data_IF_301194731940
#
_entry.id   IF_301194731940
#
_cell.length_a   1.000
_cell.length_b   1.000
_cell.length_c   1.000
_cell.angle_alpha   90.00
_cell.angle_beta   90.00
_cell.angle_gamma   90.00
#
_symmetry.space_group_name_H-M   'P 1'
#
loop_
_entity.id
_entity.type
_entity.pdbx_description
1 polymer ?
#
# COMPACT_ATOMS: atom_id res chain seq x y z
N UNK A 1 3.83 5.13 23.05
CA UNK A 1 2.78 6.27 21.97
C UNK A 1 2.84 5.59 20.61
N UNK A 2 4.02 4.86 20.05
CA UNK A 2 3.66 4.30 18.75
C UNK A 2 3.11 3.30 19.03
N UNK A 3 2.77 1.97 19.92
CA UNK A 3 2.13 0.70 20.40
C UNK A 3 0.67 0.83 19.98
N UNK A 4 0.38 1.88 20.61
CA UNK A 4 -1.41 2.02 20.73
C UNK A 4 -1.33 2.54 18.96
N UNK A 5 -1.22 3.55 18.97
CA UNK A 5 -1.45 4.10 17.48
C UNK A 5 -1.48 3.27 15.99
N UNK A 6 -0.21 2.20 16.47
CA UNK A 6 0.21 1.15 15.04
C UNK A 6 -1.05 0.18 15.58
N UNK A 7 -1.64 -0.18 17.11
CA UNK A 7 -2.68 -1.34 16.81
C UNK A 7 -3.83 -1.04 16.47
N UNK A 8 -4.02 0.14 16.45
CA UNK A 8 -5.47 0.56 15.78
C UNK A 8 -5.62 0.80 14.00
N UNK A 9 -4.02 1.59 13.54
CA UNK A 9 -3.83 1.44 12.05
C UNK A 9 -3.66 0.08 11.92
N UNK A 10 -3.27 -1.04 12.47
CA UNK A 10 -2.87 -2.41 11.86
C UNK A 10 -4.43 -2.69 11.93
N UNK A 11 -5.08 -2.93 13.18
CA UNK A 11 -6.13 -3.20 13.25
C UNK A 11 -7.02 -2.79 11.68
N UNK A 12 -6.92 -1.20 11.28
CA UNK A 12 -7.96 -1.22 10.22
C UNK A 12 -7.50 -1.23 8.86
N UNK A 13 -6.22 -1.61 8.57
CA UNK A 13 -5.74 -2.23 7.68
C UNK A 13 -5.80 -3.86 7.21
N UNK A 14 -6.11 -4.03 8.30
CA UNK A 14 -6.12 -6.03 8.77
C UNK A 14 -7.46 -6.18 7.91
N UNK A 15 -8.46 -5.20 8.47
CA UNK A 15 -10.05 -4.95 8.29
C UNK A 15 -10.48 -5.18 6.69
N UNK A 16 -9.91 -3.84 6.23
CA UNK A 16 -9.78 -3.65 5.26
C UNK A 16 -9.46 -4.76 3.96
N UNK A 17 -8.29 -5.37 4.28
CA UNK A 17 -8.02 -6.89 3.49
C UNK A 17 -8.82 -7.89 3.49
N UNK A 18 -8.96 -8.20 4.85
CA UNK A 18 -10.37 -9.03 5.09
C UNK A 18 -11.53 -8.57 4.01
N UNK A 19 -12.33 -7.42 4.10
CA UNK A 19 -13.11 -6.61 3.56
C UNK A 19 -12.94 -7.05 1.47
N UNK A 20 -11.23 -6.43 1.61
CA UNK A 20 -11.38 -7.04 0.14
C UNK A 20 -11.74 -8.50 -0.49
N UNK A 21 -11.53 -9.44 0.65
CA UNK A 21 -11.45 -11.03 0.22
C UNK A 21 -13.39 -10.85 -0.09
N UNK A 22 -13.93 -10.53 1.30
CA UNK A 22 -15.53 -10.90 1.47
C UNK A 22 -16.19 -10.17 0.37
N UNK A 23 -15.08 -8.95 -0.36
CA UNK A 23 -16.40 -8.57 -1.47
C UNK A 23 -16.35 -8.71 -2.69
N UNK A 24 -14.97 -9.64 -3.09
CA UNK A 24 -14.34 -10.00 -3.82
C UNK A 24 -15.39 -11.41 -3.89
N UNK A 25 -15.05 -12.46 -3.27
CA UNK A 25 -16.65 -12.89 -3.22
C UNK A 25 -17.79 -12.92 -3.74
N UNK A 26 -18.44 -11.79 -2.64
CA UNK A 26 -20.01 -11.48 -2.84
C UNK A 26 -20.67 -10.73 -3.99
N UNK A 27 -19.34 -10.15 -4.48
CA UNK A 27 -19.75 -9.22 -5.71
C UNK A 27 -19.57 -9.73 -7.49
N UNK A 28 -18.67 -10.86 -7.04
CA UNK A 28 -17.96 -12.08 -7.99
C UNK A 28 -19.22 -12.15 -9.38
N UNK A 29 -20.00 -12.75 -8.76
CA UNK A 29 -21.49 -13.08 -9.35
C UNK A 29 -21.82 -12.13 -10.30
N UNK A 30 -21.55 -10.85 -9.90
CA UNK A 30 -22.14 -9.37 -10.72
C UNK A 30 -20.84 -8.97 -11.62
N UNK A 31 -20.21 -9.72 -11.68
CA UNK A 31 -18.96 -8.84 -12.58
C UNK A 31 -17.99 -7.78 -11.77
N UNK A 32 -18.55 -7.80 -10.76
CA UNK A 32 -17.35 -6.96 -10.10
C UNK A 32 -15.85 -7.31 -8.84
N UNK A 33 -14.98 -6.75 -9.53
CA UNK A 33 -13.72 -6.91 -9.42
C UNK A 33 -13.45 -6.10 -8.05
N UNK A 34 -12.60 -6.77 -6.84
CA UNK A 34 -12.25 -5.96 -5.54
C UNK A 34 -10.72 -6.52 -5.18
N UNK A 35 -9.75 -5.52 -5.76
CA UNK A 35 -7.95 -6.00 -4.78
C UNK A 35 -8.50 -4.70 -3.65
N UNK A 36 -7.00 -4.59 -3.16
CA UNK A 36 -6.18 -4.00 -2.30
C UNK A 36 -5.07 -3.72 -2.71
N UNK A 37 -4.79 -2.40 -3.00
CA UNK A 37 -3.18 -2.12 -2.98
C UNK A 37 -2.76 -1.65 -2.18
N UNK A 38 -1.19 -2.20 -1.54
CA UNK A 38 -0.99 -2.13 -0.67
C UNK A 38 0.52 -0.93 -0.57
N UNK A 39 0.44 0.33 -0.69
CA UNK A 39 1.80 0.89 -0.85
C UNK A 39 2.69 1.00 0.41
N UNK A 40 3.74 1.42 -0.08
CA UNK A 40 4.61 1.13 1.55
C UNK A 40 5.21 2.58 1.16
N UNK A 41 6.30 3.12 1.56
CA UNK A 41 7.09 4.53 1.35
C UNK A 41 7.30 5.27 -0.05
N UNK A 42 5.74 6.16 -0.29
CA UNK A 42 5.68 6.57 -1.13
C UNK A 42 5.90 8.11 -0.93
N UNK A 43 6.87 8.67 -1.76
CA UNK A 43 7.39 10.20 -1.82
C UNK A 43 6.33 11.29 -2.00
N UNK A 44 5.47 11.76 -1.25
CA UNK A 44 4.50 12.13 -1.26
C UNK A 44 4.40 13.63 -0.12
N UNK A 45 3.75 14.56 -0.28
CA UNK A 45 3.84 15.67 1.20
C UNK A 45 3.41 15.07 2.37
N UNK A 46 2.80 14.19 2.34
CA UNK A 46 2.49 13.72 3.56
C UNK A 46 3.48 14.07 4.89
N UNK A 47 4.65 13.84 4.77
CA UNK A 47 5.67 13.89 6.05
C UNK A 47 6.32 15.94 5.96
N UNK A 48 5.56 16.16 5.20
CA UNK A 48 6.21 18.04 4.83
C UNK A 48 6.18 18.79 6.33
N UNK A 49 4.87 17.99 7.40
CA UNK A 49 4.62 18.92 8.64
C UNK A 49 6.50 18.42 9.46
N UNK A 50 6.78 17.34 8.87
CA UNK A 50 8.00 17.10 10.10
C UNK A 50 9.24 17.98 10.04
N UNK A 51 10.64 18.42 10.76
CA UNK A 51 11.50 19.35 10.34
C UNK A 51 12.06 18.69 9.40
N UNK A 52 12.58 18.97 8.48
CA UNK A 52 13.98 18.70 7.56
C UNK A 52 14.80 17.74 7.71
N UNK A 53 15.47 17.56 9.09
CA UNK A 53 16.47 16.78 9.40
C UNK A 53 15.66 15.52 9.75
N UNK A 54 14.81 15.69 10.87
CA UNK A 54 13.66 14.37 10.78
C UNK A 54 13.38 13.73 9.69
N UNK A 55 12.65 14.34 8.96
CA UNK A 55 12.09 13.58 7.43
C UNK A 55 13.20 12.78 7.79
N UNK A 56 14.59 13.43 6.67
CA UNK A 56 15.50 13.06 6.54
C UNK A 56 16.01 11.76 6.91
N UNK A 57 16.16 11.81 8.28
CA UNK A 57 16.59 10.92 9.00
C UNK A 57 15.34 9.84 9.15
N UNK A 58 14.10 9.77 9.05
CA UNK A 58 13.30 8.94 9.25
C UNK A 58 13.54 8.41 7.20
N UNK A 59 13.41 8.73 6.42
CA UNK A 59 12.99 8.88 5.14
C UNK A 59 14.73 7.73 4.66
N UNK A 60 15.96 8.12 5.11
CA UNK A 60 16.64 7.39 5.13
C UNK A 60 16.81 5.79 5.91
N UNK A 61 16.24 5.86 6.79
CA UNK A 61 16.02 5.03 7.85
C UNK A 61 15.26 3.44 7.08
N UNK A 62 13.96 4.26 6.46
CA UNK A 62 13.21 3.42 5.85
C UNK A 62 13.38 2.70 4.65
N UNK A 63 14.39 3.92 3.76
CA UNK A 63 14.61 3.64 2.56
C UNK A 63 16.28 2.26 2.61
N UNK A 64 16.71 2.35 3.97
CA UNK A 64 17.78 1.26 4.00
C UNK A 64 17.20 0.03 4.65
N UNK A 65 15.79 -0.35 4.54
CA UNK A 65 14.83 -1.42 4.76
C UNK A 65 14.45 -1.54 3.45
N UNK A 66 14.21 -1.49 2.27
CA UNK A 66 13.81 -1.27 0.95
C UNK A 66 14.67 -2.19 0.38
N UNK A 67 14.37 -3.22 -0.27
CA UNK A 67 15.05 -4.13 -1.30
C UNK A 67 15.62 -2.88 -2.65
N UNK A 68 14.50 -2.44 -3.27
CA UNK A 68 15.12 -1.06 -4.06
C UNK A 68 16.09 0.11 -3.50
N UNK A 69 16.03 0.47 -2.12
CA UNK A 69 16.90 1.27 -1.65
C UNK A 69 16.43 2.91 -1.94
N UNK A 70 15.43 2.91 -2.53
CA UNK A 70 14.25 4.19 -2.47
C UNK A 70 13.20 3.97 -2.22
N UNK A 71 12.35 5.31 -2.25
CA UNK A 71 10.79 5.79 -1.82
C UNK A 71 10.53 5.64 -3.18
N UNK A 72 9.33 5.34 -3.43
CA UNK A 72 8.54 5.08 -4.66
C UNK A 72 7.51 6.28 -4.58
N UNK A 73 7.54 6.56 -6.30
CA UNK A 73 6.53 7.79 -6.78
C UNK A 73 5.29 7.50 -6.50
N UNK A 74 4.19 8.54 -6.22
CA UNK A 74 2.84 8.49 -6.75
C UNK A 74 2.73 8.08 -8.02
N UNK A 75 3.42 8.73 -9.11
CA UNK A 75 3.14 7.66 -10.35
C UNK A 75 3.35 6.41 -10.68
N UNK A 76 4.35 5.52 -9.75
CA UNK A 76 4.42 3.99 -9.57
C UNK A 76 3.52 3.28 -8.90
N UNK A 77 2.66 3.94 -8.00
CA UNK A 77 1.61 3.25 -7.43
C UNK A 77 0.30 3.25 -8.11
N UNK A 78 0.18 4.34 -8.63
CA UNK A 78 -0.74 4.90 -9.62
C UNK A 78 -1.09 3.84 -10.54
N UNK A 79 0.30 3.97 -11.59
CA UNK A 79 0.53 2.42 -12.53
C UNK A 79 -0.27 1.42 -11.99
N UNK A 80 0.13 1.13 -10.95
CA UNK A 80 -0.34 -0.21 -10.77
C UNK A 80 -2.36 -0.37 -10.24
N UNK A 81 -2.62 1.09 -9.68
CA UNK A 81 -3.49 0.97 -9.31
C UNK A 81 -4.56 1.20 -10.84
N UNK A 82 -4.01 1.42 -11.94
CA UNK A 82 -4.51 1.81 -13.35
C UNK A 82 -4.61 0.63 -13.87
N UNK A 83 -3.82 -0.15 -13.63
CA UNK A 83 -3.69 -2.17 -14.33
C UNK A 83 -4.90 -2.70 -13.33
N UNK A 84 -4.88 -2.29 -12.30
CA UNK A 84 -6.11 -3.27 -11.36
C UNK A 84 -7.33 -2.96 -11.62
N UNK A 85 -7.86 -1.47 -12.00
CA UNK A 85 -9.14 -0.90 -12.85
C UNK A 85 -9.09 -1.23 -14.30
N UNK A 86 -7.83 -1.57 -14.90
CA UNK A 86 -8.22 -1.90 -16.54
C UNK A 86 -9.03 -3.12 -16.42
N UNK A 87 -9.41 -3.14 -18.20
CA UNK A 87 -9.49 -4.51 -18.68
C UNK A 87 -8.56 -5.73 -18.78
N UNK A 88 -7.20 -5.52 -18.34
CA UNK A 88 -5.88 -5.85 -18.29
C UNK A 88 -6.62 -6.83 -17.37
N UNK A 89 -6.85 -6.27 -15.91
CA UNK A 89 -6.65 -7.08 -14.61
C UNK A 89 -8.68 -7.75 -14.79
N UNK A 90 -9.05 -7.93 -16.14
CA UNK A 90 -10.36 -8.72 -15.83
C UNK A 90 -10.40 -9.93 -15.21
N UNK A 91 -9.61 -11.03 -14.69
CA UNK A 91 -9.46 -11.77 -13.95
C UNK A 91 -8.85 -11.77 -12.72
N UNK A 92 -8.36 -10.49 -12.05
CA UNK A 92 -8.03 -10.19 -11.22
C UNK A 92 -8.82 -9.98 -10.57
N UNK A 93 -8.87 -10.55 -8.89
CA UNK A 93 -10.22 -9.88 -8.37
C UNK A 93 -9.52 -10.43 -6.71
N UNK A 94 -9.60 -10.56 -5.47
CA UNK A 94 -9.39 -10.62 -3.91
C UNK A 94 -8.47 -10.64 -3.64
N UNK A 95 -6.66 -9.93 -4.59
CA UNK A 95 -5.74 -10.01 -4.10
C UNK A 95 -5.37 -8.89 -3.55
N UNK A 96 -4.13 -8.78 -2.54
CA UNK A 96 -3.54 -8.04 -2.48
C UNK A 96 -2.15 -7.58 -3.58
N UNK A 97 -2.00 -6.57 -3.62
CA UNK A 97 -0.93 -5.73 -4.20
C UNK A 97 -0.03 -5.17 -4.04
N UNK A 98 1.37 -5.42 -3.12
CA UNK A 98 2.08 -4.44 -3.01
C UNK A 98 3.14 -3.92 -4.02
N UNK A 99 2.94 -2.30 -3.45
CA UNK A 99 3.94 -1.68 -4.21
C UNK A 99 4.81 -0.54 -3.08
N UNK A 100 6.01 -1.68 -2.94
CA UNK A 100 6.50 -1.19 -1.49
C UNK A 100 8.39 -1.07 -1.36
N UNK A 101 8.25 -1.59 -2.69
CA UNK A 101 9.94 -1.78 -2.90
C UNK A 101 11.18 -2.83 -2.48
N UNK A 102 10.27 -3.71 -2.15
CA UNK A 102 10.39 -4.71 -1.13
C UNK A 102 10.28 -4.97 0.09
N UNK A 103 9.77 -3.88 0.86
CA UNK A 103 9.83 -4.00 2.53
C UNK A 103 9.37 -5.39 2.74
N UNK A 104 8.45 -5.67 2.32
CA UNK A 104 7.87 -6.73 3.21
C UNK A 104 8.61 -7.74 3.33
N UNK A 105 9.56 -8.22 1.99
CA UNK A 105 10.93 -9.04 1.94
C UNK A 105 11.51 -8.94 2.94
N UNK A 106 11.50 -7.71 4.18
CA UNK A 106 12.93 -7.91 5.12
C UNK A 106 12.41 -7.84 6.53
#
# INVERSE_FOLDING_TARGET
>A
EGAAAASLYSATKGALISLTRCWASALGEKNIRVNALVPGPIDTDFRHFMRDEARREFEASVVSRLALHRQGTAAEAAEVALFLLSDAASFVSGGQYAVDGGLTLR
#
